data_IF_119704743413
#
_entry.id   IF_119704743413
#
_cell.length_a   1.000
_cell.length_b   1.000
_cell.length_c   1.000
_cell.angle_alpha   90.00
_cell.angle_beta   90.00
_cell.angle_gamma   90.00
#
_symmetry.space_group_name_H-M   'P 1'
#
loop_
_entity.id
_entity.type
_entity.pdbx_description
1 polymer ?
#
# COMPACT_ATOMS: atom_id res chain seq x y z
N UNK A 1 -6.87 -14.67 15.29
CA UNK A 1 -6.07 -14.67 15.40
C UNK A 1 -5.46 -13.83 16.53
N UNK A 2 -4.20 -14.39 17.51
CA UNK A 2 -3.95 -12.10 18.01
C UNK A 2 -2.98 -11.58 16.98
N UNK A 3 -3.52 -10.38 17.31
CA UNK A 3 -2.88 -8.97 16.47
C UNK A 3 -1.59 -8.93 16.69
N UNK A 4 -0.47 -9.58 17.44
CA UNK A 4 0.58 -9.08 17.54
C UNK A 4 1.05 -10.18 16.05
N UNK A 5 0.47 -11.70 15.88
CA UNK A 5 0.79 -12.34 15.24
C UNK A 5 0.65 -12.03 13.76
N UNK A 6 -0.75 -10.80 13.79
CA UNK A 6 -0.56 -9.83 12.28
C UNK A 6 0.45 -9.23 11.92
N UNK A 7 0.86 -8.36 13.21
CA UNK A 7 1.83 -6.95 13.27
C UNK A 7 2.98 -8.15 12.92
N UNK A 8 3.55 -9.07 13.56
CA UNK A 8 4.89 -9.72 13.07
C UNK A 8 4.64 -10.19 11.42
N UNK A 9 3.73 -11.18 10.87
CA UNK A 9 3.32 -10.95 9.54
C UNK A 9 3.40 -9.79 8.57
N UNK A 10 2.75 -8.32 9.30
CA UNK A 10 3.09 -7.38 8.27
C UNK A 10 4.41 -6.99 8.19
N UNK A 11 4.99 -7.16 9.14
CA UNK A 11 6.52 -6.85 9.37
C UNK A 11 7.24 -7.82 8.40
N UNK A 12 7.23 -8.88 7.90
CA UNK A 12 8.20 -10.05 7.11
C UNK A 12 7.36 -9.65 6.10
N UNK A 13 6.07 -9.49 5.46
CA UNK A 13 5.23 -8.98 4.17
C UNK A 13 5.95 -7.61 3.69
N UNK A 14 6.48 -6.27 4.35
CA UNK A 14 6.47 -5.32 4.06
C UNK A 14 8.40 -5.97 3.84
N UNK A 15 9.00 -6.59 4.75
CA UNK A 15 10.44 -6.68 3.83
C UNK A 15 10.42 -7.56 2.69
N UNK A 16 9.60 -8.70 2.27
CA UNK A 16 9.47 -9.61 1.69
C UNK A 16 9.32 -7.86 0.14
N UNK A 17 8.20 -7.75 0.22
CA UNK A 17 8.08 -6.40 -0.58
C UNK A 17 9.04 -5.65 -0.98
N UNK A 18 9.93 -5.14 -0.14
CA UNK A 18 10.61 -4.28 -0.20
C UNK A 18 12.15 -4.58 -0.95
N UNK A 19 12.15 -6.12 -0.74
CA UNK A 19 12.95 -6.83 -2.07
C UNK A 19 12.65 -7.59 -3.19
N UNK A 20 11.29 -7.45 -3.13
CA UNK A 20 10.63 -7.95 -4.83
C UNK A 20 10.32 -6.92 -5.31
N UNK A 21 10.30 -5.48 -4.98
CA UNK A 21 9.84 -4.76 -6.12
C UNK A 21 11.27 -4.08 -6.77
N UNK A 22 11.30 -4.14 -8.01
CA UNK A 22 12.69 -3.42 -8.52
C UNK A 22 12.66 -2.11 -7.98
N UNK A 23 14.64 -1.98 -8.34
CA UNK A 23 14.97 -0.65 -8.23
C UNK A 23 15.32 0.17 -8.96
N UNK A 24 15.51 0.87 -9.05
CA UNK A 24 15.48 2.07 -10.15
C UNK A 24 16.27 1.90 -11.25
N UNK A 25 17.28 1.03 -11.32
CA UNK A 25 17.86 1.06 -12.63
C UNK A 25 17.23 -0.58 -13.60
N UNK A 26 16.31 -0.99 -13.17
CA UNK A 26 15.57 -1.62 -13.68
C UNK A 26 15.09 -1.08 -14.91
N UNK A 27 15.20 -1.75 -16.51
CA UNK A 27 14.61 -1.24 -17.73
C UNK A 27 13.05 -0.87 -17.74
N UNK A 28 12.71 0.20 -18.39
CA UNK A 28 11.32 0.75 -18.17
C UNK A 28 10.36 -0.22 -18.67
N UNK A 29 10.62 -1.18 -19.96
CA UNK A 29 9.41 -1.69 -20.26
C UNK A 29 9.41 -3.27 -19.57
N UNK A 30 10.28 -3.67 -19.51
CA UNK A 30 10.45 -5.21 -18.07
C UNK A 30 9.53 -4.15 -16.74
N UNK A 31 9.64 -3.68 -16.36
CA UNK A 31 8.81 -2.85 -15.04
C UNK A 31 7.73 -2.62 -15.57
N UNK A 32 7.19 -2.02 -16.34
CA UNK A 32 5.99 -1.49 -17.00
C UNK A 32 4.86 -3.11 -16.69
N UNK A 33 5.74 -4.35 -17.51
CA UNK A 33 4.96 -5.64 -17.21
C UNK A 33 5.18 -6.00 -15.87
N UNK A 34 5.79 -5.64 -15.34
CA UNK A 34 6.36 -6.54 -13.58
C UNK A 34 5.23 -5.92 -12.92
N UNK A 35 4.99 -4.84 -13.53
CA UNK A 35 4.07 -3.95 -12.23
C UNK A 35 2.72 -4.11 -12.10
N UNK A 36 2.46 -4.54 -13.38
CA UNK A 36 0.66 -5.19 -14.08
C UNK A 36 0.71 -6.36 -13.58
N UNK A 37 1.61 -7.19 -13.73
CA UNK A 37 1.24 -8.72 -12.97
C UNK A 37 1.25 -8.87 -11.30
N UNK A 38 2.39 -7.85 -10.77
CA UNK A 38 2.25 -7.51 -9.58
C UNK A 38 1.33 -7.43 -8.87
N UNK A 39 1.03 -6.14 -9.17
CA UNK A 39 -0.53 -5.23 -9.40
C UNK A 39 -2.10 -6.45 -9.19
N UNK A 40 -2.09 -7.38 -10.43
CA UNK A 40 -2.77 -8.41 -10.77
C UNK A 40 -3.21 -9.14 -9.46
N UNK A 41 -1.67 -9.87 -9.38
CA UNK A 41 -1.65 -10.68 -7.92
C UNK A 41 -1.97 -10.35 -6.78
N UNK A 42 -1.56 -8.83 -6.48
CA UNK A 42 -2.04 -8.85 -4.89
C UNK A 42 -3.71 -8.16 -4.73
N UNK A 43 -3.98 -7.65 -5.78
CA UNK A 43 -5.55 -7.59 -5.92
C UNK A 43 -6.21 -9.00 -6.08
N UNK A 44 -5.99 -10.42 -6.91
CA UNK A 44 -6.47 -11.53 -7.11
C UNK A 44 -6.32 -12.34 -5.73
N UNK A 45 -5.11 -12.01 -5.03
CA UNK A 45 -5.02 -12.65 -3.32
C UNK A 45 -5.88 -11.59 -2.57
N UNK A 46 -6.22 -10.68 -2.62
CA UNK A 46 -6.78 -9.87 -1.53
C UNK A 46 -8.03 -9.70 -1.72
N UNK A 47 -8.58 -10.16 -3.22
CA UNK A 47 -10.04 -10.52 -2.86
C UNK A 47 -10.30 -11.33 -2.76
N UNK A 48 -9.84 -12.33 -2.96
CA UNK A 48 -10.29 -14.35 -2.29
C UNK A 48 -10.32 -14.22 -1.12
N UNK A 49 -9.37 -13.50 -0.10
CA UNK A 49 -9.11 -14.21 1.11
C UNK A 49 -10.46 -12.59 1.53
N UNK A 50 -10.85 -12.09 1.01
CA UNK A 50 -11.96 -10.74 1.34
C UNK A 50 -13.28 -11.22 0.92
N UNK A 51 -13.51 -12.19 0.41
CA UNK A 51 -14.11 -13.24 -0.85
C UNK A 51 -14.67 -14.38 1.15
N UNK A 52 -12.96 -14.93 1.50
CA UNK A 52 -13.23 -15.74 2.52
C UNK A 52 -13.33 -15.26 3.89
N UNK A 53 -13.48 -14.37 4.01
CA UNK A 53 -13.35 -13.47 5.28
C UNK A 53 -14.99 -13.22 5.53
N UNK A 54 -15.09 -12.58 4.86
CA UNK A 54 -16.33 -11.46 4.78
C UNK A 54 -18.21 -11.86 3.70
N UNK A 55 -17.68 -13.36 4.26
CA UNK A 55 -19.09 -14.27 3.17
C UNK A 55 -20.35 -13.93 4.06
N UNK A 56 -21.28 -13.38 2.64
CA UNK A 56 -22.37 -12.93 3.03
C UNK A 56 -22.43 -11.09 2.97
N UNK A 57 -21.72 -10.86 2.75
CA UNK A 57 -21.47 -9.00 3.45
C UNK A 57 -20.39 -8.29 1.65
N UNK A 58 -21.33 -8.62 0.51
CA UNK A 58 -21.24 -8.59 -0.79
C UNK A 58 -20.46 -6.84 -1.11
N UNK A 59 -21.52 -6.43 -0.05
CA UNK A 59 -21.56 -4.72 -0.07
C UNK A 59 -19.76 -4.28 0.59
N UNK A 60 -19.23 -4.82 1.43
CA UNK A 60 -18.03 -4.69 2.18
C UNK A 60 -17.05 -5.03 1.53
N UNK A 61 -17.41 -6.24 1.24
CA UNK A 61 -16.29 -6.94 0.12
C UNK A 61 -16.05 -5.54 -1.28
N UNK A 62 -16.98 -5.23 -1.90
CA UNK A 62 -17.09 -4.48 -2.95
C UNK A 62 -16.30 -2.87 -2.64
N UNK A 63 -16.37 -2.28 -1.87
CA UNK A 63 -16.08 -1.17 -1.15
C UNK A 63 -14.93 -1.29 -0.48
N UNK A 64 -14.35 -2.33 0.10
CA UNK A 64 -12.62 -2.88 0.53
C UNK A 64 -12.04 -2.69 -0.26
N UNK A 65 -12.54 -3.58 -1.61
CA UNK A 65 -11.68 -3.88 -2.99
C UNK A 65 -11.27 -2.44 -3.89
N UNK A 66 -12.76 -1.52 -3.74
CA UNK A 66 -12.45 -0.50 -4.47
C UNK A 66 -11.29 0.18 -3.54
N UNK A 67 -11.51 0.40 -2.44
CA UNK A 67 -10.56 1.12 -1.51
C UNK A 67 -8.64 0.50 -1.94
N UNK A 68 -8.75 -0.96 -2.14
CA UNK A 68 -7.41 -1.50 -2.32
C UNK A 68 -6.88 -1.09 -3.92
N UNK A 69 -7.87 -1.03 -4.86
CA UNK A 69 -7.67 -0.32 -5.96
C UNK A 69 -7.31 0.74 -6.31
N UNK A 70 -7.82 2.00 -5.14
CA UNK A 70 -7.99 3.27 -5.00
C UNK A 70 -6.39 3.33 -4.45
N UNK A 71 -5.72 2.69 -3.78
CA UNK A 71 -4.30 2.70 -2.89
C UNK A 71 -3.24 3.36 -4.17
N UNK A 72 -3.43 2.13 -5.20
CA UNK A 72 -2.67 2.29 -6.36
C UNK A 72 -2.64 3.75 -7.40
N UNK A 73 -3.89 4.52 -7.09
CA UNK A 73 -3.14 6.06 -7.09
C UNK A 73 -2.18 6.24 -6.74
N UNK A 74 -1.57 5.94 -6.12
CA UNK A 74 -0.31 7.09 -5.83
C UNK A 74 0.38 6.38 -6.57
N UNK A 75 0.83 5.44 -7.47
CA UNK A 75 1.33 4.57 -8.32
C UNK A 75 1.39 5.66 -9.46
N UNK A 76 0.33 5.69 -9.93
CA UNK A 76 -0.15 7.23 -10.76
C UNK A 76 0.36 8.12 -10.74
N UNK A 77 -0.11 8.55 -9.63
CA UNK A 77 0.70 9.72 -8.99
C UNK A 77 1.94 10.30 -9.64
N UNK A 78 2.35 9.60 -8.44
CA UNK A 78 4.27 9.56 -8.85
C UNK A 78 4.77 9.20 -10.06
N UNK A 79 4.13 8.72 -10.95
CA UNK A 79 4.51 8.53 -12.48
C UNK A 79 3.88 9.90 -13.29
N UNK A 80 2.75 10.38 -12.96
CA UNK A 80 2.88 11.31 -13.94
C UNK A 80 3.02 12.79 -13.67
N UNK A 81 3.94 13.07 -12.21
CA UNK A 81 4.31 13.65 -11.83
C UNK A 81 5.91 13.92 -11.31
N UNK A 82 6.42 12.94 -11.92
CA UNK A 82 7.85 12.61 -11.40
C UNK A 82 8.92 13.78 -11.41
N UNK A 83 8.69 14.21 -12.60
CA UNK A 83 9.48 15.49 -12.79
C UNK A 83 9.28 16.45 -11.74
N UNK A 84 8.22 17.10 -11.14
CA UNK A 84 7.93 17.93 -9.78
C UNK A 84 9.36 17.37 -8.79
N UNK A 85 10.16 16.36 -8.58
CA UNK A 85 11.31 15.56 -7.62
C UNK A 85 10.67 15.69 -6.49
N UNK A 86 11.35 16.27 -5.85
CA UNK A 86 11.59 16.03 -4.25
C UNK A 86 9.54 16.67 -3.60
N UNK A 87 8.90 17.68 -4.49
CA UNK A 87 7.68 17.90 -4.28
C UNK A 87 6.38 17.21 -3.88
N UNK A 88 7.01 15.72 -4.72
CA UNK A 88 5.73 14.16 -4.97
C UNK A 88 5.98 13.82 -3.50
N UNK A 89 7.45 13.73 -2.87
CA UNK A 89 7.38 13.19 -1.40
C UNK A 89 6.84 13.74 -0.10
N UNK A 90 5.94 15.01 -0.46
CA UNK A 90 5.41 15.24 0.71
C UNK A 90 3.57 15.24 0.55
N UNK A 91 3.04 14.44 -0.64
CA UNK A 91 1.83 14.26 -0.98
C UNK A 91 1.94 12.39 -0.96
N UNK A 92 2.72 11.76 -0.92
CA UNK A 92 2.96 10.76 -0.55
C UNK A 92 2.47 10.16 0.69
N UNK A 93 2.77 10.80 1.25
CA UNK A 93 2.42 10.60 3.31
C UNK A 93 0.86 11.17 3.77
N UNK A 94 0.49 11.99 2.54
CA UNK A 94 -0.87 12.29 2.64
C UNK A 94 -1.54 11.60 2.62
N UNK A 95 -1.45 10.71 1.32
CA UNK A 95 -2.61 9.96 0.43
C UNK A 95 -2.14 8.41 1.55
N UNK A 96 -1.54 8.31 1.99
CA UNK A 96 -1.04 7.01 3.06
C UNK A 96 -2.02 6.87 4.05
N UNK A 97 -1.83 8.51 4.90
CA UNK A 97 -2.92 9.02 5.94
C UNK A 97 -4.20 8.95 5.54
N UNK A 98 -4.71 9.38 4.18
CA UNK A 98 -5.80 9.07 3.63
C UNK A 98 -6.29 7.89 3.61
N UNK A 99 -6.09 7.18 2.65
CA UNK A 99 -5.97 5.60 2.32
C UNK A 99 -6.24 5.19 3.90
N UNK A 100 -5.28 5.16 4.81
CA UNK A 100 -5.03 4.13 5.80
C UNK A 100 -6.24 4.10 6.54
N UNK A 101 -6.80 5.86 7.07
CA UNK A 101 -8.02 6.31 7.65
C UNK A 101 -9.41 5.28 7.15
N UNK A 102 -9.17 5.43 5.84
CA UNK A 102 -10.38 4.92 5.06
C UNK A 102 -10.52 3.31 4.93
N UNK A 103 -9.14 2.48 4.61
CA UNK A 103 -9.16 1.32 5.29
C UNK A 103 -9.74 0.59 6.84
N UNK A 104 -9.33 1.41 7.56
CA UNK A 104 -9.96 1.49 8.50
C UNK A 104 -11.21 1.44 8.89
N UNK A 105 -11.91 2.65 8.41
CA UNK A 105 -13.20 2.64 9.17
C UNK A 105 -14.35 1.71 7.84
N UNK A 106 -13.48 1.03 6.97
CA UNK A 106 -14.53 0.52 6.18
C UNK A 106 -14.36 -1.34 6.87
N UNK A 107 -13.39 -1.66 7.51
CA UNK A 107 -13.00 -2.78 7.68
C UNK A 107 -13.57 -3.19 9.04
N UNK A 108 -14.41 -4.86 8.63
CA UNK A 108 -14.89 -4.68 9.83
C UNK A 108 -14.82 -5.99 10.36
N UNK A 109 -13.60 -7.06 10.03
CA UNK A 109 -12.40 -7.20 10.87
C UNK A 109 -11.22 -7.33 10.34
N UNK A 110 -10.61 -7.81 11.74
CA UNK A 110 -9.23 -7.00 11.48
C UNK A 110 -8.31 -7.88 10.29
N UNK A 111 -8.75 -8.93 9.64
CA UNK A 111 -7.99 -9.68 8.57
C UNK A 111 -8.47 -8.60 7.31
N UNK A 112 -9.67 -8.17 7.10
CA UNK A 112 -9.94 -7.32 6.21
C UNK A 112 -8.88 -5.79 6.20
N UNK A 113 -9.04 -5.40 7.57
CA UNK A 113 -7.99 -4.16 7.70
C UNK A 113 -6.89 -4.87 7.45
N UNK A 114 -5.86 -5.96 7.45
CA UNK A 114 -4.82 -6.25 7.03
C UNK A 114 -4.66 -6.23 5.99
N UNK A 115 -5.82 -6.88 5.22
CA UNK A 115 -5.62 -6.79 3.39
C UNK A 115 -5.41 -5.75 2.81
N UNK A 116 -6.42 -4.36 3.37
CA UNK A 116 -6.17 -2.95 3.10
C UNK A 116 -4.87 -2.42 3.01
N UNK A 117 -4.19 -2.73 4.73
CA UNK A 117 -3.21 -1.97 4.82
C UNK A 117 -1.87 -2.45 4.13
N UNK A 118 -1.78 -4.28 3.54
CA UNK A 118 -0.59 -4.51 2.63
C UNK A 118 -0.83 -4.33 1.55
N UNK A 119 -2.21 -4.07 0.59
CA UNK A 119 -2.57 -3.06 -0.58
C UNK A 119 -2.23 -1.70 -0.45
N UNK A 120 -2.08 -1.42 0.64
CA UNK A 120 -1.91 0.34 1.08
C UNK A 120 0.28 0.10 0.60
N UNK A 121 0.54 -0.91 1.64
CA UNK A 121 1.61 -0.86 1.62
C UNK A 121 2.74 -0.98 0.48
N UNK A 122 2.17 -1.97 -0.19
CA UNK A 122 2.20 -2.77 -1.60
C UNK A 122 1.89 -1.69 -2.61
N UNK A 123 1.34 -0.50 -2.41
CA UNK A 123 1.29 0.60 -3.73
C UNK A 123 2.53 1.93 -2.98
N UNK A 124 2.10 1.41 -1.67
CA UNK A 124 3.24 2.77 -1.30
C UNK A 124 4.79 2.63 -1.74
N UNK A 125 5.16 1.09 -1.39
CA UNK A 125 6.74 0.76 -2.11
C UNK A 125 6.91 0.94 -3.59
N UNK A 126 5.66 0.13 -4.35
CA UNK A 126 5.63 0.68 -5.92
C UNK A 126 5.68 2.40 -6.24
N UNK A 127 4.80 3.20 -5.91
CA UNK A 127 4.51 4.70 -6.42
C UNK A 127 6.21 5.09 -5.44
N UNK A 128 7.20 5.22 -4.78
CA UNK A 128 8.37 5.64 -4.60
C UNK A 128 9.54 4.81 -5.57
N UNK A 129 9.20 3.36 -5.66
CA UNK A 129 10.26 2.50 -7.01
C UNK A 129 9.86 3.50 -8.11
N UNK A 130 8.75 3.37 -8.76
CA UNK A 130 8.12 4.15 -9.27
C UNK A 130 8.95 5.83 -9.94
N UNK A 131 8.59 6.36 -8.77
CA UNK A 131 9.47 7.77 -9.35
C UNK A 131 10.86 7.60 -9.33
N UNK A 132 11.35 6.68 -8.46
CA UNK A 132 12.60 6.14 -8.80
C UNK A 132 13.34 6.38 -10.15
N UNK A 133 12.58 4.99 -10.58
CA UNK A 133 13.00 4.32 -12.11
C UNK A 133 12.68 5.66 -13.30
N UNK A 134 11.97 6.01 -13.14
CA UNK A 134 11.37 7.53 -14.16
C UNK A 134 12.32 8.51 -13.83
N UNK A 135 12.64 8.85 -12.41
CA UNK A 135 14.34 9.43 -12.56
C UNK A 135 15.28 9.57 -13.06
N UNK A 136 15.70 7.80 -12.63
CA UNK A 136 17.13 7.67 -13.01
C UNK A 136 16.82 7.32 -14.58
N UNK A 137 16.10 6.97 -15.63
CA UNK A 137 16.04 7.18 -16.76
C UNK A 137 16.27 8.59 -17.43
N UNK A 138 15.37 9.27 -17.22
CA UNK A 138 15.00 10.27 -17.47
C UNK A 138 15.82 11.89 -17.12
N UNK A 139 16.64 11.65 -15.98
CA UNK A 139 17.17 12.94 -15.81
C UNK A 139 18.35 12.42 -15.11
N UNK A 140 18.72 11.32 -13.83
CA UNK A 140 19.97 11.19 -13.42
C UNK A 140 20.25 9.48 -13.60
N UNK A 141 21.12 9.08 -14.45
CA UNK A 141 21.56 7.45 -14.18
C UNK A 141 22.83 7.44 -13.19
N UNK A 142 22.50 7.85 -12.05
CA UNK A 142 23.63 7.47 -11.14
C UNK A 142 23.78 6.60 -9.76
N UNK A 143 24.52 6.48 -9.07
CA UNK A 143 24.00 5.27 -7.93
C UNK A 143 23.12 6.51 -6.93
N UNK A 144 23.63 7.27 -6.38
CA UNK A 144 22.73 8.04 -5.53
C UNK A 144 21.26 8.44 -5.87
N UNK A 145 20.72 8.68 -7.09
CA UNK A 145 19.65 8.38 -7.70
C UNK A 145 18.71 6.96 -6.92
N UNK A 146 19.40 6.19 -7.50
CA UNK A 146 18.97 4.75 -6.85
C UNK A 146 19.16 4.64 -5.52
N UNK A 147 20.33 4.90 -4.52
CA UNK A 147 20.21 4.79 -3.26
C UNK A 147 18.90 5.59 -2.82
N UNK A 148 19.01 7.19 -3.05
CA UNK A 148 17.49 8.03 -2.89
C UNK A 148 16.29 7.22 -3.28
N UNK A 149 15.88 6.62 -4.08
CA UNK A 149 14.56 6.10 -4.75
C UNK A 149 14.28 4.95 -3.50
N UNK A 150 15.19 4.05 -2.89
CA UNK A 150 15.82 3.34 -2.14
C UNK A 150 15.05 3.78 -1.11
N UNK A 151 15.67 4.67 -0.26
CA UNK A 151 15.66 5.14 0.79
C UNK A 151 13.80 5.94 1.10
N UNK A 152 13.15 6.56 -0.15
CA UNK A 152 11.92 6.69 0.06
C UNK A 152 11.17 5.65 0.15
N UNK A 153 11.16 4.73 -0.65
CA UNK A 153 10.37 3.63 -0.54
C UNK A 153 10.43 2.85 0.82
N UNK A 154 11.88 2.72 1.17
CA UNK A 154 11.56 2.53 2.66
C UNK A 154 11.01 3.12 3.68
N UNK A 155 11.34 4.46 3.93
CA UNK A 155 10.69 5.75 4.71
C UNK A 155 9.09 5.43 4.38
N UNK A 156 8.72 5.12 3.45
CA UNK A 156 7.55 5.44 2.90
C UNK A 156 6.62 3.83 3.26
N UNK A 157 7.56 2.52 3.31
CA UNK A 157 6.97 1.52 3.66
C UNK A 157 6.94 1.63 5.82
N UNK A 158 7.92 1.97 5.90
CA UNK A 158 7.90 2.59 7.71
C UNK A 158 6.81 3.46 7.91
N UNK A 159 6.52 3.87 7.39
CA UNK A 159 5.32 4.73 7.99
C UNK A 159 3.96 4.54 7.77
N UNK A 160 3.64 3.88 6.78
CA UNK A 160 2.32 1.94 6.43
C UNK A 160 2.55 1.34 7.60
N UNK A 161 3.70 0.71 7.90
CA UNK A 161 3.82 -0.15 8.79
C UNK A 161 3.56 0.39 10.05
N UNK A 162 4.02 1.62 10.71
CA UNK A 162 3.37 2.24 11.70
C UNK A 162 2.46 2.52 11.92
N UNK A 163 1.42 3.39 11.02
CA UNK A 163 0.23 3.60 10.76
C UNK A 163 -0.65 2.01 10.87
N UNK A 164 -0.24 0.85 10.29
CA UNK A 164 -1.37 -0.06 10.24
C UNK A 164 -0.84 -1.02 11.62
N UNK A 165 0.00 -1.06 12.53
CA UNK A 165 0.22 -1.44 13.50
C UNK A 165 -0.25 -0.93 14.30
N UNK A 166 -0.56 0.43 14.31
CA UNK A 166 -1.18 1.28 15.22
C UNK A 166 -2.88 0.86 15.06
N UNK A 167 -3.57 0.63 13.90
CA UNK A 167 -4.96 0.32 13.36
C UNK A 167 -4.82 -0.74 13.87
N UNK A 168 -4.22 -2.00 13.78
CA UNK A 168 -4.25 -3.23 14.29
C UNK A 168 -4.77 -3.22 15.45
N UNK A 169 -3.39 -2.77 16.19
CA UNK A 169 -3.53 -2.48 17.94
C UNK A 169 -4.56 -2.31 18.10
N UNK A 170 -5.61 -1.12 17.66
CA UNK A 170 -6.50 -0.92 18.07
C UNK A 170 -7.75 -0.83 17.97
N UNK A 171 -7.83 -2.25 16.66
CA UNK A 171 -8.77 -2.34 15.92
C UNK A 171 -9.88 -3.34 16.96
N UNK A 172 -11.16 -2.85 17.29
CA UNK A 172 -11.79 -3.69 18.10
C UNK A 172 -13.52 -3.52 17.13
N UNK A 173 -13.89 -4.49 16.93
CA UNK A 173 -15.00 -4.60 15.77
C UNK A 173 -16.49 -3.92 16.89
N UNK A 174 -16.43 -3.57 17.88
CA UNK A 174 -17.63 -3.27 18.95
C UNK A 174 -17.71 -1.94 18.60
N UNK A 175 -16.65 -1.37 18.62
CA UNK A 175 -16.08 0.00 18.52
C UNK A 175 -16.85 0.86 17.05
N UNK A 176 -16.72 -0.09 15.96
CA UNK A 176 -17.42 0.66 15.45
C UNK A 176 -19.19 0.39 14.80
N UNK A 177 -19.63 -0.50 15.71
CA UNK A 177 -21.26 -0.46 15.84
C UNK A 177 -21.61 0.55 16.64
N UNK A 178 -21.06 1.48 17.82
CA UNK A 178 -21.81 2.68 18.35
C UNK A 178 -22.07 3.48 17.42
N UNK A 179 -20.90 3.58 16.54
CA UNK A 179 -21.10 5.03 15.42
C UNK A 179 -22.40 4.63 14.44
N UNK A 180 -22.90 3.60 14.17
CA UNK A 180 -23.98 3.25 13.54
C UNK A 180 -25.50 3.34 14.15
N UNK A 181 -25.07 3.41 15.52
CA UNK A 181 -26.55 3.44 16.24
C UNK A 181 -27.30 4.88 16.68
N UNK A 182 -25.92 5.62 16.42
CA UNK A 182 -26.20 7.46 16.74
C UNK A 182 -27.03 7.82 15.43
N UNK A 183 -27.36 7.29 14.25
CA UNK A 183 -27.10 8.27 12.96
C UNK A 183 -29.14 7.30 12.49
#
# INVERSE_FOLDING_TARGET
>A
MKQWKLISLFLIEAIIMLYAVPKANEDEISMQDRLLFDLSLALLISLAILIRENRGERKSIAKLLLVCVATYLQIVYSSAFYEWGGGICLILPILQIIFGYTIFKLSHNVVSLFVGCSNLLFSTIWANQMFGILWFHNRSSDLETMAVASLYAGVGALLVVVISSIMIMKFNPKDLKSYETDR
#
